data_IF_380900794913
#
_entry.id   IF_380900794913
#
_cell.length_a   1.000
_cell.length_b   1.000
_cell.length_c   1.000
_cell.angle_alpha   90.00
_cell.angle_beta   90.00
_cell.angle_gamma   90.00
#
_symmetry.space_group_name_H-M   'P 1'
#
loop_
_entity.id
_entity.type
_entity.pdbx_description
1 polymer ?
#
# COMPACT_ATOMS: atom_id res chain seq x y z
N UNK A 1 8.88 8.32 -20.75
CA UNK A 1 9.18 7.41 -19.47
C UNK A 1 8.22 6.84 -19.25
N UNK A 2 7.08 7.03 -18.71
CA UNK A 2 6.08 6.31 -18.12
C UNK A 2 5.52 5.10 -19.55
N UNK A 3 5.77 5.76 -20.53
CA UNK A 3 5.22 5.39 -21.92
C UNK A 3 6.26 4.06 -22.49
N UNK A 4 7.16 3.48 -21.57
CA UNK A 4 8.19 2.49 -21.20
C UNK A 4 7.28 1.38 -19.95
N UNK A 5 6.87 1.82 -19.23
CA UNK A 5 6.46 1.34 -18.09
C UNK A 5 5.18 0.60 -17.85
N UNK A 6 5.01 -0.88 -17.97
CA UNK A 6 3.63 -1.46 -18.02
C UNK A 6 2.88 -2.07 -16.78
N UNK A 7 4.11 -1.67 -15.78
CA UNK A 7 3.79 -1.78 -14.61
C UNK A 7 4.48 -1.35 -13.74
N UNK A 8 3.20 -0.23 -12.66
CA UNK A 8 3.63 0.65 -11.70
C UNK A 8 3.60 0.05 -10.65
N UNK A 9 4.34 -0.22 -9.58
CA UNK A 9 3.72 -0.64 -8.03
C UNK A 9 4.55 0.89 -7.42
N UNK A 10 3.99 1.48 -6.59
CA UNK A 10 4.05 2.70 -5.76
C UNK A 10 4.19 1.66 -4.26
N UNK A 11 5.07 1.90 -3.86
CA UNK A 11 4.67 1.63 -1.76
C UNK A 11 4.61 2.76 -1.33
N UNK A 12 3.50 2.54 -0.74
CA UNK A 12 2.91 3.40 -0.06
C UNK A 12 3.27 3.75 1.62
N UNK A 13 3.72 4.80 1.96
CA UNK A 13 4.52 4.35 3.14
C UNK A 13 3.51 4.82 4.67
N UNK A 14 2.95 4.21 4.96
CA UNK A 14 2.11 4.88 6.47
C UNK A 14 2.90 5.07 7.82
N UNK A 15 2.40 5.99 8.67
CA UNK A 15 3.22 6.69 9.61
C UNK A 15 4.03 5.50 10.23
N UNK A 16 3.14 4.45 10.37
CA UNK A 16 4.03 3.53 11.48
C UNK A 16 5.23 2.78 11.00
N UNK A 17 5.58 2.96 9.57
CA UNK A 17 6.58 2.77 8.96
C UNK A 17 7.47 3.50 9.85
N UNK A 18 7.36 4.96 9.65
CA UNK A 18 8.21 6.41 10.40
C UNK A 18 9.47 6.39 9.54
N UNK A 19 9.05 6.02 7.80
CA UNK A 19 9.98 6.01 7.07
C UNK A 19 10.64 7.50 6.44
N UNK A 20 10.35 8.65 7.73
CA UNK A 20 10.75 9.85 7.17
C UNK A 20 10.67 10.80 8.82
N UNK A 21 11.51 11.85 8.76
CA UNK A 21 11.56 12.58 9.68
C UNK A 21 10.14 13.73 10.37
N UNK A 22 9.78 13.60 11.33
CA UNK A 22 8.96 14.03 12.52
C UNK A 22 8.28 15.26 11.10
N UNK A 23 7.05 15.73 11.26
CA UNK A 23 6.71 16.57 10.00
C UNK A 23 6.94 16.11 8.24
N UNK A 24 7.42 15.56 7.99
CA UNK A 24 7.83 15.20 6.35
C UNK A 24 6.96 14.04 5.77
N UNK A 25 5.93 13.35 6.41
CA UNK A 25 5.70 12.64 5.95
C UNK A 25 3.82 12.75 5.35
N UNK A 26 3.38 14.39 5.46
CA UNK A 26 2.44 14.46 4.29
C UNK A 26 3.30 14.76 3.23
N UNK A 27 4.21 15.03 2.49
CA UNK A 27 5.50 15.71 1.82
C UNK A 27 5.69 13.95 1.16
N UNK A 28 5.50 12.86 1.68
CA UNK A 28 5.99 11.78 1.58
C UNK A 28 4.79 10.96 0.66
N UNK A 29 3.60 11.01 1.19
CA UNK A 29 2.25 10.72 0.94
C UNK A 29 2.06 10.83 -0.08
N UNK A 30 1.95 12.32 -0.44
CA UNK A 30 1.58 13.27 -1.35
C UNK A 30 2.20 13.06 -2.51
N UNK A 31 3.91 12.69 -2.70
CA UNK A 31 4.13 12.47 -3.85
C UNK A 31 4.54 10.86 -4.08
N UNK A 32 4.03 9.91 -3.43
CA UNK A 32 3.50 8.41 -3.57
C UNK A 32 2.17 8.67 -4.27
N UNK A 33 1.27 9.33 -3.69
CA UNK A 33 0.31 9.48 -4.29
C UNK A 33 -0.35 9.98 -5.74
N UNK A 34 0.59 10.91 -6.05
CA UNK A 34 0.94 11.74 -7.37
C UNK A 34 1.44 10.92 -8.46
N UNK A 35 2.42 9.84 -7.95
CA UNK A 35 3.01 9.12 -9.03
C UNK A 35 2.11 7.49 -9.02
N UNK A 36 1.25 7.23 -8.24
CA UNK A 36 -0.14 6.42 -8.68
C UNK A 36 -1.00 6.94 -9.61
N UNK A 37 -1.27 8.37 -8.81
CA UNK A 37 -2.51 8.94 -10.14
C UNK A 37 -1.95 8.82 -11.83
N UNK A 38 -0.59 9.28 -11.52
CA UNK A 38 -0.11 9.96 -12.91
C UNK A 38 -0.54 8.39 -13.61
N UNK A 39 0.46 7.05 -13.07
CA UNK A 39 0.63 5.73 -13.40
C UNK A 39 -0.80 5.41 -14.01
N UNK A 40 -2.01 5.53 -13.09
CA UNK A 40 -3.19 5.25 -13.36
C UNK A 40 -3.64 6.06 -14.81
N UNK A 41 -3.49 7.11 -15.06
CA UNK A 41 -4.33 8.11 -15.51
C UNK A 41 -3.34 7.81 -16.53
N UNK A 42 -2.16 7.29 -17.08
CA UNK A 42 -1.82 7.08 -18.44
C UNK A 42 -1.84 5.53 -18.77
N UNK A 43 -2.60 4.89 -17.90
CA UNK A 43 -3.32 3.37 -18.44
C UNK A 43 -2.04 2.38 -17.82
N UNK A 44 -1.28 2.67 -17.13
CA UNK A 44 -0.32 1.90 -16.65
C UNK A 44 -1.05 0.80 -15.70
N UNK A 45 -0.60 -0.49 -15.83
CA UNK A 45 -1.03 -1.06 -14.48
C UNK A 45 -0.76 -0.71 -13.37
N UNK A 46 -1.73 -0.36 -12.38
CA UNK A 46 -1.13 0.46 -11.24
C UNK A 46 -1.38 -0.40 -9.99
N UNK A 47 -0.38 -0.31 -9.15
CA UNK A 47 -0.63 -1.44 -7.93
C UNK A 47 0.34 -0.05 -6.66
N UNK A 48 -0.87 0.42 -5.98
CA UNK A 48 -0.42 0.81 -4.61
C UNK A 48 -0.22 -0.44 -3.20
N UNK A 49 0.87 -0.39 -3.07
CA UNK A 49 1.20 -1.66 -2.28
C UNK A 49 1.47 -0.92 -0.34
N UNK A 50 0.92 -1.46 0.28
CA UNK A 50 1.37 -0.89 1.66
C UNK A 50 1.61 -2.32 2.40
N UNK A 51 3.00 -1.57 3.12
CA UNK A 51 2.94 -2.60 4.21
C UNK A 51 2.65 -2.84 5.35
N UNK A 52 1.96 -3.63 5.41
CA UNK A 52 1.71 -3.85 7.11
C UNK A 52 2.20 -3.94 7.98
N UNK A 53 2.34 -3.48 8.87
CA UNK A 53 3.28 -3.75 10.86
C UNK A 53 2.15 -4.53 11.67
N UNK A 54 3.06 -5.31 12.32
CA UNK A 54 1.96 -5.90 13.50
C UNK A 54 1.75 -3.66 13.82
N UNK A 55 2.19 -3.17 14.03
CA UNK A 55 1.87 -1.90 14.74
C UNK A 55 1.46 -0.95 14.37
N UNK A 56 0.60 -1.21 12.89
CA UNK A 56 0.00 -0.01 11.66
C UNK A 56 -1.46 -0.58 12.11
N UNK A 57 -2.29 1.13 12.03
CA UNK A 57 -3.93 0.57 12.80
C UNK A 57 -4.65 0.77 11.50
N UNK A 58 -5.96 0.62 12.07
CA UNK A 58 -7.10 1.04 11.10
C UNK A 58 -7.34 2.00 10.41
N UNK A 59 -7.06 3.13 11.10
CA UNK A 59 -7.15 4.75 10.85
C UNK A 59 -6.02 4.97 10.12
N UNK A 60 -4.84 4.43 9.53
CA UNK A 60 -3.89 4.37 9.20
C UNK A 60 -4.61 4.34 7.56
N UNK A 61 -5.16 2.77 7.54
CA UNK A 61 -6.01 2.31 6.77
C UNK A 61 -7.11 3.40 5.63
N UNK A 62 -8.09 3.50 7.05
CA UNK A 62 -8.80 4.83 6.59
C UNK A 62 -8.72 5.88 5.98
N UNK A 63 -7.76 6.58 6.12
CA UNK A 63 -7.67 7.56 6.03
C UNK A 63 -6.67 7.48 4.19
N UNK A 64 -5.97 6.22 4.24
CA UNK A 64 -5.50 6.02 2.97
C UNK A 64 -6.33 6.35 1.82
N UNK A 65 -7.99 4.95 2.21
CA UNK A 65 -8.58 4.15 0.93
C UNK A 65 -9.16 5.79 0.28
N UNK A 66 -9.35 6.79 1.11
CA UNK A 66 -10.27 7.70 0.30
C UNK A 66 -9.60 8.63 -1.03
N UNK A 67 -8.16 8.51 -0.49
CA UNK A 67 -6.99 9.44 -1.40
C UNK A 67 -6.97 8.23 -2.27
N UNK A 68 -7.16 6.94 -2.48
CA UNK A 68 -7.07 6.22 -3.53
C UNK A 68 -8.00 5.82 -4.60
N UNK A 69 -8.99 6.43 -3.93
CA UNK A 69 -10.88 6.42 -4.62
C UNK A 69 -10.80 7.26 -5.72
N UNK A 70 -11.35 6.03 -6.94
CA UNK A 70 -11.72 6.65 -8.39
C UNK A 70 -10.20 6.52 -9.04
N UNK A 71 -9.09 5.90 -8.51
CA UNK A 71 -7.93 5.59 -9.41
C UNK A 71 -8.20 3.97 -10.00
N UNK A 72 -7.88 4.36 -11.00
CA UNK A 72 -7.21 2.59 -11.21
C UNK A 72 -6.21 2.07 -11.04
N UNK A 73 -6.63 1.47 -9.50
CA UNK A 73 -5.26 1.19 -9.06
C UNK A 73 -5.49 -0.16 -7.63
N UNK A 74 -5.11 -1.10 -7.99
CA UNK A 74 -5.02 -2.54 -7.11
C UNK A 74 -4.59 -2.26 -5.76
N UNK A 75 -4.99 -1.65 -4.47
CA UNK A 75 -4.19 -1.84 -3.17
C UNK A 75 -3.95 -3.10 -2.92
N UNK A 76 -2.60 -3.68 -3.03
CA UNK A 76 -1.74 -4.67 -2.04
C UNK A 76 -1.58 -4.33 -0.59
N UNK A 77 -2.53 -5.25 0.39
CA UNK A 77 -1.78 -4.89 1.68
C UNK A 77 -0.74 -6.12 2.03
N UNK A 78 0.36 -5.72 1.95
CA UNK A 78 1.73 -6.63 2.11
C UNK A 78 2.07 -6.87 3.67
N UNK A 79 1.74 -7.83 4.28
CA UNK A 79 2.30 -8.19 5.66
C UNK A 79 3.19 -8.33 5.94
N UNK A 80 4.28 -7.73 6.87
CA UNK A 80 5.84 -7.38 7.29
C UNK A 80 6.09 -9.12 7.38
N UNK A 81 7.17 -9.62 7.73
CA UNK A 81 7.71 -11.13 8.08
C UNK A 81 8.51 -10.62 8.97
N UNK A 82 8.72 -11.32 10.06
CA UNK A 82 9.55 -11.60 11.51
C UNK A 82 8.61 -10.90 12.41
N UNK A 83 9.77 -10.54 13.25
CA UNK A 83 9.27 -10.07 14.52
C UNK A 83 7.83 -8.25 14.47
N UNK A 84 7.56 -7.87 13.09
CA UNK A 84 6.78 -6.98 12.70
C UNK A 84 5.95 -7.90 12.05
N UNK A 85 5.33 -8.93 11.84
CA UNK A 85 4.36 -9.70 11.35
C UNK A 85 3.09 -9.37 12.02
N UNK A 86 2.04 -8.69 11.27
CA UNK A 86 0.47 -8.68 12.04
C UNK A 86 0.33 -10.10 11.98
N UNK A 87 -1.01 -10.21 13.03
CA UNK A 87 -1.73 -11.57 12.99
C UNK A 87 -2.71 -11.70 12.10
N UNK A 88 -3.07 -12.67 11.50
CA UNK A 88 -3.70 -13.16 10.48
C UNK A 88 -5.66 -12.12 10.30
N UNK A 89 -5.77 -12.30 11.77
CA UNK A 89 -7.04 -11.69 12.21
C UNK A 89 -7.27 -10.20 11.73
N UNK A 90 -5.70 -9.33 12.27
CA UNK A 90 -5.77 -8.06 11.60
C UNK A 90 -5.51 -7.77 10.30
N UNK A 91 -4.92 -8.78 9.47
CA UNK A 91 -5.04 -8.78 7.76
C UNK A 91 -6.01 -8.69 7.53
N UNK A 92 -7.12 -9.62 8.11
CA UNK A 92 -8.52 -9.51 7.68
C UNK A 92 -9.38 -8.21 8.26
N UNK A 93 -9.57 -7.53 8.73
CA UNK A 93 -9.69 -6.58 9.86
C UNK A 93 -9.32 -5.58 8.73
N UNK A 94 -8.54 -4.90 8.20
CA UNK A 94 -7.60 -4.05 7.11
C UNK A 94 -7.97 -4.35 6.34
N UNK A 95 -8.09 -5.34 5.47
CA UNK A 95 -8.55 -5.85 3.82
C UNK A 95 -10.26 -5.87 4.00
N UNK A 96 -10.65 -5.82 4.94
CA UNK A 96 -12.65 -5.18 5.20
C UNK A 96 -12.48 -3.53 5.25
N UNK A 97 -11.89 -3.27 5.94
CA UNK A 97 -12.13 -1.85 5.81
C UNK A 97 -11.40 -1.08 4.70
N UNK A 98 -10.25 -1.16 3.75
CA UNK A 98 -10.13 -1.16 3.11
C UNK A 98 -10.98 -1.38 1.76
N UNK A 99 -11.49 -2.82 1.48
CA UNK A 99 -12.59 -2.87 0.80
C UNK A 99 -14.11 -2.39 0.85
N UNK A 100 -14.34 -1.47 1.97
CA UNK A 100 -15.73 -0.63 1.95
C UNK A 100 -15.31 0.46 1.48
N UNK A 101 -14.15 0.70 1.16
CA UNK A 101 -14.03 1.85 0.27
C UNK A 101 -13.27 1.60 -1.46
N UNK A 102 -12.28 0.76 -1.67
CA UNK A 102 -11.90 0.05 -2.88
C UNK A 102 -12.71 -0.89 -3.62
N UNK A 103 -12.74 -1.27 -4.62
CA UNK A 103 -13.08 -2.55 -5.67
C UNK A 103 -11.85 -3.39 -5.45
N UNK A 104 -10.68 -2.77 -5.89
CA UNK A 104 -9.68 -3.96 -5.59
C UNK A 104 -8.64 -4.10 -5.05
N UNK A 105 -8.88 -4.46 -3.90
CA UNK A 105 -8.41 -4.89 -2.47
C UNK A 105 -7.42 -6.03 -2.20
N UNK A 106 -6.53 -6.91 -2.59
CA UNK A 106 -5.80 -8.13 -1.90
C UNK A 106 -4.69 -8.33 -1.01
N UNK A 107 -4.66 -9.24 -0.75
CA UNK A 107 -3.53 -9.38 0.82
C UNK A 107 -2.23 -10.24 -0.19
N UNK A 108 -1.31 -9.81 -0.14
CA UNK A 108 -0.03 -10.25 -0.94
C UNK A 108 0.92 -10.54 0.02
N UNK A 109 1.39 -11.76 0.77
CA UNK A 109 2.52 -12.11 1.25
C UNK A 109 3.67 -11.73 0.33
N UNK A 110 4.87 -11.96 1.05
CA UNK A 110 6.25 -11.79 0.63
C UNK A 110 6.52 -12.57 0.49
N UNK A 111 6.57 -13.08 -1.43
CA UNK A 111 6.37 -14.30 -1.92
C UNK A 111 8.20 -14.70 -1.75
N UNK A 112 9.11 -13.87 -1.71
CA UNK A 112 10.30 -14.27 -2.11
C UNK A 112 10.91 -15.20 -0.92
N UNK A 113 10.71 -14.41 0.60
CA UNK A 113 10.54 -14.54 1.63
C UNK A 113 10.21 -16.06 1.78
N UNK A 114 9.05 -15.95 1.44
CA UNK A 114 7.97 -17.70 1.82
C UNK A 114 8.87 -18.89 1.12
N UNK A 115 9.53 -18.46 -0.23
CA UNK A 115 10.34 -19.48 -1.12
C UNK A 115 12.22 -19.35 -0.15
N UNK A 116 12.26 -19.23 0.80
CA UNK A 116 13.56 -18.81 0.80
C UNK A 116 14.84 -17.65 0.24
N UNK A 117 14.02 -16.59 -0.80
CA UNK A 117 15.19 -15.65 -1.38
C UNK A 117 14.89 -14.56 -1.01
N UNK A 118 16.34 -13.65 -0.64
CA UNK A 118 16.27 -12.53 -0.40
C UNK A 118 16.12 -11.48 -1.24
#
# INVERSE_FOLDING_TARGET
>A
MIDWIDFAAVDVKLPSHRSCPPGKWSRLIENELACIEGASRAGVVTIAKAVILDSTSIEEIESLCPRLEGLKATLVLQPASGAERPDPEKLMHLHQAASEHLDEVVVIPQAHKMIGVL
#
